data_IF_547803898168
#
_entry.id   IF_547803898168
#
_cell.length_a   1.000
_cell.length_b   1.000
_cell.length_c   1.000
_cell.angle_alpha   90.00
_cell.angle_beta   90.00
_cell.angle_gamma   90.00
#
_symmetry.space_group_name_H-M   'P 1'
#
loop_
_entity.id
_entity.type
_entity.pdbx_description
1 polymer ?
#
# COMPACT_ATOMS: atom_id res chain seq x y z
N UNK A 1 -7.22 4.12 5.66
CA UNK A 1 -7.00 5.60 5.23
C UNK A 1 -5.75 5.42 4.40
N UNK A 2 -5.77 6.71 3.55
CA UNK A 2 -4.52 6.66 2.33
C UNK A 2 -3.06 7.36 3.49
N UNK A 3 -2.39 6.93 3.61
CA UNK A 3 -1.21 7.18 4.61
C UNK A 3 -0.44 8.58 4.16
N UNK A 4 -0.63 8.71 2.67
CA UNK A 4 0.02 10.03 2.01
C UNK A 4 -1.00 11.09 2.37
N UNK A 5 -2.37 11.09 2.15
CA UNK A 5 -3.45 12.02 2.81
C UNK A 5 -3.07 12.57 3.95
N UNK A 6 -2.70 11.33 5.05
CA UNK A 6 -2.60 11.71 6.29
C UNK A 6 -1.30 12.71 6.26
N UNK A 7 -0.11 12.41 5.62
CA UNK A 7 1.10 12.69 5.65
C UNK A 7 1.19 14.36 4.78
N UNK A 8 0.19 14.66 4.05
CA UNK A 8 0.19 16.00 3.16
C UNK A 8 -1.06 16.86 3.99
N UNK A 9 -1.86 16.22 4.99
CA UNK A 9 -2.60 17.04 6.06
C UNK A 9 -1.84 17.53 7.45
N UNK A 10 -0.59 17.04 7.31
CA UNK A 10 0.08 17.55 8.71
C UNK A 10 1.52 18.18 7.67
N UNK A 11 1.61 18.88 6.77
CA UNK A 11 2.67 19.20 5.87
C UNK A 11 3.67 18.99 6.02
N UNK A 12 3.93 17.09 5.76
CA UNK A 12 4.88 16.10 5.88
C UNK A 12 5.08 15.78 4.57
N UNK A 13 4.59 15.64 3.51
CA UNK A 13 4.66 14.50 2.49
C UNK A 13 5.76 14.88 1.59
N UNK A 14 6.25 16.65 1.43
CA UNK A 14 6.92 17.08 0.70
C UNK A 14 8.66 16.30 1.26
N UNK A 15 8.88 15.95 2.74
CA UNK A 15 9.88 15.49 2.91
C UNK A 15 9.84 14.24 2.78
N UNK A 16 8.77 13.21 2.99
CA UNK A 16 8.75 11.84 2.73
C UNK A 16 9.37 11.44 1.13
N UNK A 17 8.83 12.44 -0.05
CA UNK A 17 8.73 12.32 -1.61
C UNK A 17 9.98 12.93 -1.83
N UNK A 18 10.55 13.55 -0.52
CA UNK A 18 12.43 13.85 -0.81
C UNK A 18 12.63 15.09 -2.31
N UNK A 19 11.49 16.01 -2.10
CA UNK A 19 11.35 17.05 -2.60
C UNK A 19 11.69 18.08 -1.69
N UNK A 20 11.69 18.47 -0.33
CA UNK A 20 12.75 18.75 0.76
C UNK A 20 13.77 18.97 0.75
N UNK A 21 14.64 19.72 0.05
CA UNK A 21 16.13 19.67 0.10
C UNK A 21 16.78 19.80 1.93
N UNK A 22 17.52 19.60 2.04
CA UNK A 22 18.35 19.40 2.92
C UNK A 22 18.94 20.41 3.51
N UNK A 23 18.61 21.30 4.77
CA UNK A 23 19.34 22.85 4.57
C UNK A 23 21.01 22.65 4.82
N UNK A 24 21.74 23.40 4.19
CA UNK A 24 22.97 23.53 4.24
C UNK A 24 23.68 23.58 5.80
N UNK A 25 24.84 23.14 5.51
CA UNK A 25 25.40 23.61 7.18
C UNK A 25 26.05 24.87 7.59
N UNK A 26 25.20 25.58 7.83
CA UNK A 26 25.99 27.40 7.63
C UNK A 26 24.94 27.93 8.84
N UNK A 27 25.56 28.76 9.62
CA UNK A 27 25.32 29.39 11.04
C UNK A 27 24.01 30.36 10.15
N UNK A 28 23.93 30.87 9.15
CA UNK A 28 22.78 31.61 8.63
C UNK A 28 21.28 30.61 8.40
N UNK A 29 21.68 29.07 8.27
CA UNK A 29 20.83 28.42 7.82
C UNK A 29 20.36 27.62 9.63
N UNK A 30 21.33 27.59 10.30
CA UNK A 30 20.74 27.27 11.67
C UNK A 30 19.13 27.14 12.30
N UNK A 31 18.48 28.15 12.18
CA UNK A 31 17.10 27.81 12.27
C UNK A 31 16.41 27.16 11.81
N UNK A 32 16.45 27.42 10.18
CA UNK A 32 15.65 26.38 9.25
C UNK A 32 16.00 25.03 8.91
N UNK A 33 17.34 24.32 10.15
CA UNK A 33 18.02 23.41 10.00
C UNK A 33 17.39 22.58 11.04
N UNK A 34 16.98 23.68 12.09
CA UNK A 34 16.36 23.16 13.01
C UNK A 34 14.65 23.05 13.08
N UNK A 35 14.35 23.71 12.38
CA UNK A 35 12.75 23.19 11.90
C UNK A 35 12.80 22.07 10.83
N UNK A 36 13.84 21.88 10.25
CA UNK A 36 13.74 20.53 9.21
C UNK A 36 13.78 19.76 10.06
N UNK A 37 15.15 19.61 11.36
CA UNK A 37 14.73 18.28 12.04
C UNK A 37 13.63 18.09 12.70
N UNK A 38 13.15 18.91 13.33
CA UNK A 38 11.66 18.47 14.18
C UNK A 38 10.64 17.92 12.85
N UNK A 39 10.64 18.73 11.75
CA UNK A 39 9.74 18.07 10.79
C UNK A 39 9.79 16.52 10.47
N UNK A 40 11.24 15.96 10.19
CA UNK A 40 11.84 14.75 10.45
C UNK A 40 11.63 13.60 11.37
N UNK A 41 11.60 14.50 12.33
CA UNK A 41 11.16 13.85 13.72
C UNK A 41 9.93 13.40 13.83
N UNK A 42 8.84 14.43 13.39
CA UNK A 42 7.61 14.26 13.47
C UNK A 42 6.90 13.48 12.18
N UNK A 43 7.67 13.34 10.98
CA UNK A 43 7.34 12.13 10.08
C UNK A 43 7.82 11.05 10.33
N UNK A 44 9.09 10.59 11.09
CA UNK A 44 9.75 9.54 12.04
C UNK A 44 8.60 8.70 12.25
N UNK A 45 8.59 9.86 13.62
CA UNK A 45 6.91 9.25 14.38
C UNK A 45 5.88 8.57 13.51
N UNK A 46 5.49 9.67 13.19
CA UNK A 46 4.09 9.37 12.04
C UNK A 46 4.44 7.94 11.40
N UNK A 47 5.19 7.79 10.73
CA UNK A 47 5.89 6.62 10.06
C UNK A 47 6.02 5.51 10.76
N UNK A 48 6.52 5.47 11.61
CA UNK A 48 6.68 4.37 12.53
C UNK A 48 5.11 3.82 13.80
N UNK A 49 4.40 4.85 13.80
CA UNK A 49 3.61 4.38 14.93
C UNK A 49 2.54 4.30 13.51
N UNK A 50 2.10 4.38 12.77
CA UNK A 50 1.03 4.07 11.16
C UNK A 50 1.42 2.69 11.28
N UNK A 51 2.65 1.80 10.88
CA UNK A 51 3.21 0.57 10.80
C UNK A 51 2.99 -0.67 12.13
N UNK A 52 2.46 -1.86 11.36
CA UNK A 52 2.57 -2.79 12.31
C UNK A 52 3.67 -3.28 12.94
N UNK A 53 3.57 -3.76 14.40
CA UNK A 53 4.76 -4.29 14.94
C UNK A 53 5.54 -5.24 14.37
N UNK A 54 4.85 -6.02 13.24
CA UNK A 54 5.85 -7.16 12.44
C UNK A 54 6.32 -6.77 11.42
N UNK A 55 6.39 -5.36 10.98
CA UNK A 55 6.95 -4.73 9.88
C UNK A 55 8.02 -3.63 10.46
N UNK A 56 7.93 -3.18 11.84
CA UNK A 56 8.92 -1.94 12.30
C UNK A 56 10.37 -2.70 12.64
N UNK A 57 10.64 -3.59 12.82
CA UNK A 57 12.11 -4.38 12.52
C UNK A 57 12.75 -4.03 11.30
N UNK A 58 12.25 -3.72 10.12
CA UNK A 58 12.17 -3.38 8.42
C UNK A 58 12.70 -1.96 8.78
N UNK A 59 12.21 -0.91 9.37
CA UNK A 59 12.45 0.06 9.37
C UNK A 59 13.14 0.93 10.53
N UNK A 60 13.52 -0.09 11.56
CA UNK A 60 14.35 0.61 12.88
C UNK A 60 15.52 1.50 12.60
N UNK A 61 16.25 0.74 11.77
CA UNK A 61 17.78 1.23 11.55
C UNK A 61 17.86 2.53 10.65
N UNK A 62 16.73 2.95 10.09
CA UNK A 62 16.48 3.85 9.13
C UNK A 62 16.22 5.21 9.56
N UNK A 63 17.21 6.30 9.32
CA UNK A 63 17.18 7.60 9.90
C UNK A 63 16.56 8.64 8.88
N UNK A 64 16.39 8.19 7.95
CA UNK A 64 15.78 9.25 7.06
C UNK A 64 14.19 9.11 6.90
N UNK A 65 13.41 10.12 6.66
CA UNK A 65 11.86 10.19 6.14
C UNK A 65 12.01 9.33 5.03
N UNK A 66 11.91 9.43 3.85
CA UNK A 66 12.20 9.29 2.70
C UNK A 66 12.52 8.04 2.49
N UNK A 67 13.75 7.43 3.09
CA UNK A 67 14.23 5.67 3.28
C UNK A 67 13.39 5.33 3.65
N UNK A 68 12.54 5.59 5.08
CA UNK A 68 11.61 4.73 6.01
C UNK A 68 10.43 4.84 4.71
N UNK A 69 10.04 6.06 4.16
CA UNK A 69 8.80 5.50 3.02
C UNK A 69 9.49 4.66 2.04
N UNK A 70 10.58 4.59 1.40
CA UNK A 70 10.74 4.24 -0.04
C UNK A 70 11.07 2.70 0.50
N UNK A 71 11.58 2.16 1.93
CA UNK A 71 11.52 0.91 2.33
C UNK A 71 9.83 0.64 2.53
N UNK A 72 9.15 0.80 2.85
CA UNK A 72 7.60 0.96 2.96
C UNK A 72 7.13 0.65 1.72
N UNK A 73 7.30 1.57 0.57
CA UNK A 73 6.22 1.29 -0.46
C UNK A 73 7.16 0.06 -1.32
N UNK A 74 8.31 0.04 -0.92
CA UNK A 74 8.87 -1.90 -1.48
C UNK A 74 8.59 -2.41 -0.96
N UNK A 75 7.94 -2.96 0.35
CA UNK A 75 7.63 -4.05 1.25
C UNK A 75 6.16 -4.07 0.64
N UNK A 76 5.32 -2.89 0.56
CA UNK A 76 4.07 -3.52 0.49
C UNK A 76 3.70 -3.73 -1.56
N UNK A 77 4.84 -3.09 -1.63
CA UNK A 77 4.85 -3.56 -3.58
C UNK A 77 4.75 -5.16 -3.05
N UNK A 78 5.80 -5.46 -3.01
CA UNK A 78 6.09 -6.90 -3.05
C UNK A 78 4.93 -7.42 -2.64
N UNK A 79 4.23 -7.17 -1.30
CA UNK A 79 3.09 -8.02 -0.40
C UNK A 79 2.28 -7.78 -1.59
N UNK A 80 1.42 -6.96 -1.95
CA UNK A 80 0.75 -6.60 -3.10
C UNK A 80 0.56 -7.54 -4.53
N UNK A 81 1.87 -7.78 -4.85
CA UNK A 81 2.23 -8.67 -5.60
C UNK A 81 1.95 -9.80 -5.73
N UNK A 82 2.66 -10.47 -4.76
CA UNK A 82 2.31 -12.25 -3.96
C UNK A 82 1.01 -12.00 -3.79
N UNK A 83 -0.04 -10.96 -3.13
CA UNK A 83 -1.03 -11.37 -2.82
C UNK A 83 -2.07 -11.13 -3.86
N UNK A 84 -1.80 -10.67 -4.99
CA UNK A 84 -1.91 -10.30 -6.52
C UNK A 84 -2.45 -11.48 -7.44
N UNK A 85 -1.03 -12.41 -7.21
CA UNK A 85 -0.66 -13.62 -7.81
C UNK A 85 -1.69 -15.07 -7.28
N UNK A 86 -1.65 -14.31 -5.66
CA UNK A 86 -2.64 -15.70 -4.87
C UNK A 86 -4.11 -15.52 -5.18
N UNK A 87 -5.12 -14.25 -5.30
CA UNK A 87 -6.01 -14.35 -5.97
C UNK A 87 -6.28 -14.38 -7.05
N UNK A 88 -5.28 -14.18 -7.84
CA UNK A 88 -5.21 -14.58 -9.53
C UNK A 88 -5.48 -16.09 -9.75
N UNK A 89 -4.52 -16.77 -9.00
CA UNK A 89 -4.62 -18.60 -9.06
C UNK A 89 -6.41 -19.11 -8.32
N UNK A 90 -6.43 -18.29 -6.99
CA UNK A 90 -7.49 -18.74 -6.13
C UNK A 90 -8.56 -18.48 -7.04
N UNK A 91 -9.07 -17.64 -7.95
CA UNK A 91 -10.01 -17.11 -8.63
C UNK A 91 -9.84 -18.10 -10.18
N UNK A 92 -8.78 -18.56 -10.45
CA UNK A 92 -8.20 -18.95 -10.94
C UNK A 92 -8.65 -20.95 -11.36
N UNK A 93 -8.97 -21.25 -10.22
CA UNK A 93 -8.88 -22.62 -9.08
C UNK A 93 -10.60 -22.59 -8.94
N UNK A 94 -11.16 -21.59 -8.15
CA UNK A 94 -12.71 -21.76 -7.70
C UNK A 94 -13.39 -21.99 -8.93
N UNK A 95 -14.51 -22.88 -8.28
CA UNK A 95 -15.54 -23.63 -8.67
C UNK A 95 -16.77 -23.37 -7.55
N UNK A 96 -18.10 -23.49 -8.71
CA UNK A 96 -19.37 -23.81 -7.09
C UNK A 96 -19.19 -24.83 -6.69
N UNK A 97 -18.60 -26.06 -6.65
CA UNK A 97 -18.29 -27.16 -6.00
C UNK A 97 -18.88 -27.43 -4.71
N UNK A 98 -20.55 -27.23 -4.54
CA UNK A 98 -21.11 -27.42 -3.24
C UNK A 98 -21.96 -26.13 -2.92
N UNK A 99 -21.47 -25.20 -3.39
CA UNK A 99 -21.70 -24.05 -2.97
C UNK A 99 -23.46 -23.30 -3.45
N UNK A 100 -23.88 -23.14 -3.43
CA UNK A 100 -25.14 -22.21 -3.83
C UNK A 100 -24.37 -20.90 -4.98
N UNK A 101 -25.43 -21.18 -6.40
CA UNK A 101 -24.82 -19.94 -7.10
C UNK A 101 -24.91 -18.48 -6.46
N UNK A 102 -25.25 -18.12 -5.75
CA UNK A 102 -25.54 -16.90 -5.02
C UNK A 102 -24.08 -16.93 -4.00
N UNK A 103 -23.85 -18.06 -3.08
CA UNK A 103 -22.23 -18.00 -2.68
C UNK A 103 -21.12 -17.98 -3.55
N UNK A 104 -21.73 -18.96 -4.38
CA UNK A 104 -20.35 -18.27 -5.78
C UNK A 104 -19.98 -17.09 -6.29
N UNK A 105 -21.04 -17.13 -6.80
CA UNK A 105 -21.46 -15.44 -7.49
C UNK A 105 -20.46 -13.86 -6.18
N UNK A 106 -20.79 -14.40 -5.05
CA UNK A 106 -20.20 -13.59 -3.99
C UNK A 106 -18.55 -13.55 -3.68
N UNK A 107 -18.48 -14.89 -3.59
CA UNK A 107 -16.58 -15.33 -3.27
C UNK A 107 -16.06 -14.75 -4.90
N UNK A 108 -16.33 -15.00 -5.90
CA UNK A 108 -15.79 -14.03 -7.15
C UNK A 108 -16.02 -13.14 -7.25
N UNK A 109 -16.91 -12.38 -6.95
CA UNK A 109 -16.98 -10.62 -6.84
C UNK A 109 -15.95 -10.30 -5.31
N UNK A 110 -16.12 -10.83 -4.75
CA UNK A 110 -15.30 -10.44 -3.37
C UNK A 110 -13.71 -10.29 -3.68
N UNK A 111 -13.33 -11.87 -4.52
CA UNK A 111 -11.52 -11.91 -4.92
C UNK A 111 -11.63 -10.52 -6.26
N UNK A 112 -12.82 -10.52 -6.95
CA UNK A 112 -12.22 -9.50 -8.16
C UNK A 112 -12.59 -7.97 -7.27
N UNK A 113 -12.82 -7.46 -6.84
CA UNK A 113 -13.07 -6.49 -5.73
C UNK A 113 -11.49 -6.12 -5.21
N UNK A 114 -11.24 -7.26 -4.94
CA UNK A 114 -9.50 -7.15 -4.04
C UNK A 114 -8.79 -7.23 -4.74
N UNK A 115 -8.71 -7.52 -5.82
CA UNK A 115 -7.60 -7.53 -6.73
C UNK A 115 -7.65 -6.20 -6.95
N UNK A 116 -8.78 -5.73 -7.41
CA UNK A 116 -9.38 -4.12 -7.78
C UNK A 116 -8.71 -3.11 -7.09
N UNK A 117 -8.55 -3.61 -5.98
CA UNK A 117 -7.76 -2.79 -4.89
C UNK A 117 -6.55 -3.05 -4.83
N UNK A 118 -5.83 -4.01 -5.14
CA UNK A 118 -4.89 -3.99 -4.98
C UNK A 118 -3.93 -3.69 -6.39
N UNK A 119 -4.59 -3.85 -7.49
CA UNK A 119 -4.13 -3.16 -8.86
C UNK A 119 -4.78 -2.02 -9.32
N UNK A 120 -5.36 -0.95 -8.68
CA UNK A 120 -6.29 -0.24 -9.63
C UNK A 120 -6.05 0.44 -11.25
N UNK A 121 -4.59 -0.44 -12.18
CA UNK A 121 -4.50 -0.10 -13.49
C UNK A 121 -5.11 -1.27 -14.03
N UNK A 122 -4.92 -1.87 -13.08
CA UNK A 122 -5.84 -3.20 -14.26
C UNK A 122 -6.99 -3.99 -13.56
N UNK A 123 -8.42 -2.59 -13.21
CA UNK A 123 -9.49 -3.41 -13.19
C UNK A 123 -9.88 -4.68 -13.79
N UNK A 124 -11.19 -5.71 -13.12
CA UNK A 124 -11.50 -6.49 -13.63
C UNK A 124 -12.86 -5.98 -14.30
N UNK A 125 -13.02 -5.90 -15.75
CA UNK A 125 -14.23 -5.33 -16.19
C UNK A 125 -14.95 -6.77 -16.16
N UNK A 126 -16.12 -5.78 -16.28
CA UNK A 126 -17.49 -7.00 -16.20
C UNK A 126 -17.29 -8.12 -17.64
N UNK A 127 -16.51 -8.21 -18.51
CA UNK A 127 -16.57 -9.18 -19.75
C UNK A 127 -15.45 -10.07 -18.76
N UNK A 128 -14.24 -9.92 -18.44
CA UNK A 128 -13.79 -10.79 -17.93
C UNK A 128 -14.23 -11.32 -16.14
N UNK A 129 -14.89 -10.38 -15.70
CA UNK A 129 -15.79 -11.01 -14.76
C UNK A 129 -16.74 -11.96 -14.95
N UNK A 130 -17.45 -11.79 -15.84
CA UNK A 130 -18.70 -13.00 -16.60
C UNK A 130 -18.24 -13.90 -17.23
N UNK A 131 -16.44 -14.04 -17.49
CA UNK A 131 -15.93 -15.18 -17.79
C UNK A 131 -15.35 -15.93 -16.65
N UNK A 132 -15.07 -15.37 -15.62
CA UNK A 132 -14.93 -16.32 -14.63
C UNK A 132 -15.78 -16.81 -13.74
N UNK A 133 -17.14 -15.78 -13.60
CA UNK A 133 -18.58 -16.71 -13.16
C UNK A 133 -18.67 -18.22 -14.43
N UNK A 134 -19.09 -17.84 -15.48
CA UNK A 134 -19.71 -18.96 -16.58
C UNK A 134 -18.44 -20.34 -16.18
N UNK A 135 -17.01 -19.86 -15.96
CA UNK A 135 -15.90 -21.05 -16.39
C UNK A 135 -16.43 -21.98 -15.04
N UNK A 136 -16.64 -21.36 -13.71
CA UNK A 136 -16.31 -21.82 -12.40
C UNK A 136 -17.90 -22.60 -12.18
N UNK A 137 -19.03 -22.12 -13.13
CA UNK A 137 -20.46 -22.43 -12.58
C UNK A 137 -20.13 -24.35 -13.20
N UNK A 138 -20.47 -24.79 -11.81
CA UNK A 138 -21.26 -26.79 -12.80
C UNK A 138 -22.53 -27.07 -12.78
N UNK A 139 -23.10 -26.91 -14.66
CA UNK A 139 -24.33 -26.87 -14.65
C UNK A 139 -24.40 -28.91 -14.68
#
# INVERSE_FOLDING_TARGET
MCMEAFLQGQDLWELVSGVDEIPADTPENAKSRRKWKIKCGKALFALRTSISKEFIDHVHDVSSPKEVWDTLERLFSKQNTARLQFLENELAMLKQEGMSISEYFLCVKNICAEISELDPKEKINDARLRRFLIRGLTL
#
